data_IF_318814680656
#
_entry.id   IF_318814680656
#
_cell.length_a   1.000
_cell.length_b   1.000
_cell.length_c   1.000
_cell.angle_alpha   90.00
_cell.angle_beta   90.00
_cell.angle_gamma   90.00
#
_symmetry.space_group_name_H-M   'P 1'
#
loop_
_entity.id
_entity.type
_entity.pdbx_description
1 polymer ?
#
# COMPACT_ATOMS: atom_id res chain seq x y z
N UNK A 1 9.39 -7.40 15.01
CA UNK A 1 8.06 -7.61 14.19
C UNK A 1 7.77 -6.02 13.69
N UNK A 2 7.17 -6.11 12.05
CA UNK A 2 7.21 -4.70 11.32
C UNK A 2 6.06 -4.88 10.45
N UNK A 3 4.86 -4.05 10.57
CA UNK A 3 4.08 -3.82 10.09
C UNK A 3 3.87 -3.03 9.11
N UNK A 4 3.37 -3.03 7.59
CA UNK A 4 3.49 -1.64 7.07
C UNK A 4 1.44 -1.88 6.92
N UNK A 5 0.96 -0.43 6.71
CA UNK A 5 0.07 -0.29 6.29
C UNK A 5 -0.27 0.44 5.06
N UNK A 6 -1.25 0.40 3.65
CA UNK A 6 -1.27 1.24 2.60
C UNK A 6 -2.80 1.58 2.71
N UNK A 7 -2.65 3.14 2.73
CA UNK A 7 -3.72 3.81 2.27
C UNK A 7 -4.26 4.23 1.29
N UNK A 8 -5.19 3.53 0.73
CA UNK A 8 -6.15 3.82 -0.33
C UNK A 8 -6.91 4.97 -0.65
N UNK A 9 -7.11 5.74 0.25
CA UNK A 9 -8.15 6.76 0.22
C UNK A 9 -7.35 7.76 -0.55
N UNK A 10 -8.16 8.64 -1.22
CA UNK A 10 -7.87 9.87 -2.14
C UNK A 10 -7.73 10.79 -0.89
N UNK A 11 -8.16 10.66 0.57
CA UNK A 11 -8.18 11.96 1.45
C UNK A 11 -7.11 11.45 2.08
N UNK A 12 -5.63 11.91 2.58
CA UNK A 12 -5.18 11.82 3.44
C UNK A 12 -5.04 11.54 4.54
N UNK A 13 -6.17 12.32 5.04
CA UNK A 13 -6.60 12.47 6.94
C UNK A 13 -7.83 11.68 6.91
N UNK A 14 -8.60 11.16 5.48
CA UNK A 14 -9.94 10.86 5.81
C UNK A 14 -10.25 9.56 6.89
N UNK A 15 -11.30 9.26 7.07
CA UNK A 15 -11.64 7.97 8.30
C UNK A 15 -11.27 6.80 7.78
N UNK A 16 -10.33 6.43 6.73
CA UNK A 16 -9.82 5.20 6.22
C UNK A 16 -8.21 5.26 7.26
N UNK A 17 -7.28 6.35 6.74
CA UNK A 17 -6.56 6.87 7.29
C UNK A 17 -6.62 7.20 9.16
N UNK A 18 -7.91 7.48 9.56
CA UNK A 18 -8.44 7.59 10.82
C UNK A 18 -8.28 5.94 11.54
N UNK A 19 -8.97 5.71 10.76
CA UNK A 19 -8.63 3.73 11.35
C UNK A 19 -7.66 3.15 11.10
N UNK A 20 -6.70 3.15 10.33
CA UNK A 20 -5.61 2.67 9.89
C UNK A 20 -4.32 3.14 11.13
N UNK A 21 -4.40 4.33 11.40
CA UNK A 21 -3.87 4.94 12.63
C UNK A 21 -3.82 4.31 13.90
N UNK A 22 -5.26 4.34 14.42
CA UNK A 22 -5.78 3.69 15.87
C UNK A 22 -5.43 2.26 16.20
N UNK A 23 -5.12 1.72 14.58
CA UNK A 23 -4.77 0.16 14.73
C UNK A 23 -3.09 0.28 14.56
N UNK A 24 -2.55 0.94 14.17
CA UNK A 24 -1.08 0.86 14.03
C UNK A 24 -0.85 1.65 15.15
N UNK A 25 -1.32 2.19 15.89
CA UNK A 25 -1.26 3.15 17.61
C UNK A 25 -1.05 1.73 18.59
N UNK A 26 -2.18 0.78 18.81
CA UNK A 26 -2.32 -0.16 19.26
C UNK A 26 -1.10 -1.36 19.28
N UNK A 27 -0.70 -1.44 17.73
CA UNK A 27 0.72 -2.26 17.60
C UNK A 27 1.66 -1.83 18.22
N UNK A 28 2.13 -0.54 18.22
CA UNK A 28 3.16 0.61 18.59
C UNK A 28 2.88 0.33 20.38
N UNK A 29 1.66 -0.04 20.78
CA UNK A 29 1.93 0.13 22.42
C UNK A 29 2.55 -1.72 23.00
N UNK A 30 2.16 -2.29 21.45
CA UNK A 30 3.15 -3.88 22.07
C UNK A 30 4.57 -4.00 21.60
N UNK A 31 5.03 -2.98 21.28
CA UNK A 31 6.44 -2.67 20.06
C UNK A 31 6.56 -3.36 19.04
N UNK A 32 5.54 -3.50 18.47
CA UNK A 32 5.53 -3.82 16.73
C UNK A 32 5.97 -2.34 16.33
N UNK A 33 6.62 -2.75 15.24
CA UNK A 33 7.09 -1.01 14.57
C UNK A 33 6.12 -0.98 13.22
N UNK A 34 5.80 0.23 12.87
CA UNK A 34 4.60 0.17 12.12
C UNK A 34 5.20 1.29 10.79
N UNK A 35 4.40 1.15 9.83
CA UNK A 35 5.00 2.54 8.74
C UNK A 35 3.60 2.55 8.02
N UNK A 36 3.24 4.15 7.81
CA UNK A 36 2.10 3.94 6.90
C UNK A 36 2.37 4.50 5.69
N UNK A 37 1.97 4.32 4.70
CA UNK A 37 2.12 4.63 2.99
C UNK A 37 0.91 5.41 2.20
N UNK A 38 0.44 6.22 1.95
CA UNK A 38 -0.36 6.94 1.99
C UNK A 38 -0.49 7.17 0.23
N UNK A 39 -1.30 6.32 -0.47
CA UNK A 39 -1.48 6.64 -2.00
C UNK A 39 -2.03 7.82 -2.60
N UNK A 40 -2.47 8.11 -1.84
CA UNK A 40 -2.87 9.78 -2.33
C UNK A 40 -2.12 10.96 -2.80
N UNK A 41 -2.88 11.24 -4.06
CA UNK A 41 -1.19 12.37 -4.77
C UNK A 41 -0.26 11.73 -5.47
N UNK A 42 -0.10 10.28 -5.04
CA UNK A 42 1.03 9.66 -5.83
C UNK A 42 0.57 9.01 -7.24
N UNK A 43 1.55 8.80 -7.62
CA UNK A 43 1.64 8.44 -9.52
C UNK A 43 1.65 6.83 -8.92
N UNK A 44 0.32 6.13 -9.78
CA UNK A 44 0.45 4.60 -9.74
C UNK A 44 0.05 4.23 -11.12
N UNK A 45 0.64 3.41 -11.77
CA UNK A 45 0.01 3.18 -12.94
C UNK A 45 -0.11 1.54 -12.72
N UNK A 46 -1.82 1.18 -13.62
CA UNK A 46 -2.38 -0.05 -13.35
C UNK A 46 -1.36 -0.96 -14.61
N UNK A 47 -1.58 -2.09 -14.61
CA UNK A 47 -0.99 -2.82 -14.88
C UNK A 47 -0.95 -2.80 -16.52
N UNK A 48 -0.23 -2.90 -17.63
CA UNK A 48 0.18 -2.50 -19.03
C UNK A 48 -0.13 -3.63 -19.84
N UNK A 49 0.25 -5.20 -18.67
CA UNK A 49 0.30 -6.55 -19.69
C UNK A 49 1.36 -7.13 -20.73
N UNK A 50 2.61 -5.81 -19.96
CA UNK A 50 3.83 -6.09 -20.62
C UNK A 50 4.92 -7.28 -20.57
N UNK A 51 4.48 -8.35 -19.24
CA UNK A 51 4.87 -9.65 -19.03
C UNK A 51 6.41 -9.16 -18.08
N UNK A 52 6.72 -8.20 -18.67
CA UNK A 52 8.70 -7.99 -17.90
C UNK A 52 8.76 -8.47 -16.73
N UNK A 53 7.69 -8.35 -15.71
CA UNK A 53 7.95 -9.03 -14.29
C UNK A 53 7.59 -10.69 -14.29
N UNK A 54 7.34 -11.39 -15.36
CA UNK A 54 7.52 -13.09 -15.42
C UNK A 54 8.71 -13.10 -15.55
N UNK A 55 8.86 -12.69 -17.05
CA UNK A 55 10.43 -12.82 -17.32
C UNK A 55 11.81 -12.33 -16.60
N UNK A 56 11.80 -11.57 -15.64
CA UNK A 56 12.64 -10.97 -14.71
C UNK A 56 12.94 -11.89 -13.08
N UNK A 57 11.89 -12.05 -12.97
CA UNK A 57 10.88 -12.55 -11.35
C UNK A 57 12.15 -12.20 -10.12
N UNK A 58 12.67 -10.84 -10.70
CA UNK A 58 13.19 -9.95 -9.47
C UNK A 58 12.26 -9.10 -8.08
N UNK A 59 10.63 -9.79 -8.56
CA UNK A 59 9.92 -9.33 -7.40
C UNK A 59 9.37 -8.08 -7.73
N UNK A 60 9.67 -7.15 -9.07
CA UNK A 60 9.52 -5.72 -8.85
C UNK A 60 8.76 -6.00 -10.59
N UNK A 61 7.76 -4.25 -10.35
CA UNK A 61 7.33 -4.27 -11.75
C UNK A 61 7.83 -3.71 -12.82
N UNK A 62 7.99 -3.65 -13.81
CA UNK A 62 9.04 -2.76 -14.96
C UNK A 62 8.61 -1.50 -15.02
N UNK A 63 7.73 -1.02 -14.36
CA UNK A 63 7.50 0.59 -14.02
C UNK A 63 8.07 1.07 -13.15
N UNK A 64 8.97 1.80 -13.28
CA UNK A 64 9.78 2.56 -12.35
C UNK A 64 9.45 4.13 -12.02
N UNK A 65 8.81 4.08 -13.05
CA UNK A 65 8.12 5.54 -12.41
C UNK A 65 7.14 6.26 -11.54
N UNK A 66 6.77 5.35 -10.42
CA UNK A 66 5.92 5.06 -9.54
C UNK A 66 5.99 4.24 -8.05
N UNK A 67 5.20 4.61 -7.71
CA UNK A 67 5.42 4.39 -5.73
C UNK A 67 5.43 2.49 -6.16
N UNK A 68 4.66 2.13 -6.74
CA UNK A 68 4.43 0.33 -6.60
C UNK A 68 5.83 -0.38 -6.63
N UNK A 69 6.42 -0.40 -6.97
CA UNK A 69 7.29 -1.11 -6.32
C UNK A 69 8.08 -0.81 -5.02
N UNK A 70 8.03 0.44 -4.89
CA UNK A 70 8.16 1.02 -3.03
C UNK A 70 7.38 0.06 -2.25
N UNK A 71 6.43 0.31 -2.50
CA UNK A 71 4.70 -0.66 -1.67
C UNK A 71 5.65 -1.56 -1.94
N UNK A 72 5.75 -2.17 -2.81
CA UNK A 72 6.31 -4.35 -2.76
C UNK A 72 7.11 -4.58 -1.53
N UNK A 73 8.43 -3.38 -2.19
CA UNK A 73 9.35 -3.88 -1.39
C UNK A 73 9.37 -3.64 0.50
N UNK A 74 8.15 -2.63 0.68
CA UNK A 74 7.74 -2.53 1.82
C UNK A 74 7.31 -3.85 2.14
N UNK A 75 6.22 -4.20 1.80
CA UNK A 75 5.57 -5.61 2.11
C UNK A 75 6.41 -6.26 1.90
N UNK A 76 7.17 -6.87 1.53
CA UNK A 76 8.34 -7.78 0.65
C UNK A 76 9.42 -8.22 2.81
N UNK A 77 9.21 -6.41 3.22
CA UNK A 77 10.05 -6.69 4.50
C UNK A 77 9.64 -7.01 5.77
N UNK A 78 7.66 -6.80 5.80
CA UNK A 78 7.20 -6.58 6.39
C UNK A 78 6.55 -7.79 6.85
N UNK A 79 6.10 -8.13 8.67
CA UNK A 79 5.57 -9.25 8.56
C UNK A 79 4.53 -9.12 8.85
N UNK A 80 3.89 -8.25 8.73
CA UNK A 80 2.17 -7.98 8.77
C UNK A 80 1.72 -6.86 8.00
N UNK A 81 0.57 -6.77 6.87
CA UNK A 81 0.10 -5.99 5.86
C UNK A 81 -1.08 -5.81 6.12
N UNK A 82 -1.62 -4.26 6.42
CA UNK A 82 -2.86 -3.91 6.88
C UNK A 82 -3.05 -2.97 5.20
N UNK A 83 -3.92 -3.05 4.41
CA UNK A 83 -4.89 -2.01 3.13
C UNK A 83 -5.99 -1.92 3.60
N UNK A 84 -6.38 -0.75 3.93
CA UNK A 84 -7.24 0.30 4.10
C UNK A 84 -7.52 1.12 2.74
N UNK A 85 -8.82 1.02 2.14
CA UNK A 85 -9.42 1.77 1.48
C UNK A 85 -10.95 2.08 1.63
N UNK A 86 -11.70 3.24 1.76
CA UNK A 86 -13.20 3.89 1.25
C UNK A 86 -13.45 2.56 0.59
N UNK A 87 -14.92 2.45 0.47
CA UNK A 87 -15.56 1.90 -0.68
C UNK A 87 -16.36 2.81 -1.68
N UNK A 88 -15.55 2.70 -3.02
CA UNK A 88 -15.70 3.61 -3.82
C UNK A 88 -16.45 2.54 -4.87
N UNK A 89 -18.00 2.76 -5.26
CA UNK A 89 -18.60 2.14 -6.36
C UNK A 89 -18.86 0.16 -6.20
N UNK A 90 -18.26 0.54 -5.13
CA UNK A 90 -19.10 -1.04 -4.23
C UNK A 90 -17.10 -1.65 -4.05
N UNK A 91 -16.51 -1.07 -4.64
CA UNK A 91 -15.09 -1.91 -4.58
C UNK A 91 -13.92 -0.95 -3.71
N UNK A 92 -12.60 -1.21 -4.02
CA UNK A 92 -11.87 -0.63 -3.33
C UNK A 92 -11.33 0.67 -4.25
N UNK A 93 -10.47 1.38 -3.88
CA UNK A 93 -10.37 2.88 -5.00
C UNK A 93 -8.81 2.64 -5.85
N UNK A 94 -9.55 2.94 -7.30
CA UNK A 94 -8.36 2.65 -8.55
C UNK A 94 -7.11 2.63 -7.92
N UNK A 95 -6.47 3.39 -7.06
CA UNK A 95 -5.22 3.67 -6.61
C UNK A 95 -5.13 2.37 -5.82
N UNK A 96 -5.80 1.93 -5.09
CA UNK A 96 -5.61 0.30 -4.28
C UNK A 96 -5.34 -0.75 -5.20
N UNK A 97 -6.52 -0.91 -6.40
CA UNK A 97 -6.89 -1.72 -7.18
C UNK A 97 -5.62 -2.04 -8.57
N UNK A 98 -4.89 -0.74 -8.43
CA UNK A 98 -4.13 -0.77 -9.57
C UNK A 98 -2.59 -1.64 -9.55
#
# INVERSE_FOLDING_TARGET
MRVVAINGSARKQGNTAILIKYVLSELEKVGIETELIELSGEKIQGCTACYKCFDKKDGHCAVKSDIVNDCIDKMVEADGIILGSPIYFADITAEMKA
#
